data_IF_733806574963
#
_entry.id   IF_733806574963
#
_cell.length_a   1.000
_cell.length_b   1.000
_cell.length_c   1.000
_cell.angle_alpha   90.00
_cell.angle_beta   90.00
_cell.angle_gamma   90.00
#
_symmetry.space_group_name_H-M   'P 1'
#
loop_
_entity.id
_entity.type
_entity.pdbx_description
1 polymer ?
#
# COMPACT_ATOMS: atom_id res chain seq x y z
N UNK A 1 -7.80 28.24 -11.94
CA UNK A 1 -8.96 27.85 -11.02
C UNK A 1 -9.12 26.36 -11.20
N UNK A 2 -8.57 25.53 -9.92
CA UNK A 2 -8.57 24.05 -10.07
C UNK A 2 -10.22 23.69 -9.28
N UNK A 3 -10.57 22.84 -9.75
CA UNK A 3 -12.45 22.13 -9.80
C UNK A 3 -12.20 21.86 -8.26
N UNK A 4 -13.35 21.64 -7.70
CA UNK A 4 -13.50 21.61 -6.20
C UNK A 4 -13.85 20.14 -6.47
N UNK A 5 -13.70 19.11 -5.86
CA UNK A 5 -13.44 17.56 -5.39
C UNK A 5 -14.05 17.54 -4.27
N UNK A 6 -14.71 16.33 -4.21
CA UNK A 6 -15.48 15.88 -2.98
C UNK A 6 -14.25 15.19 -2.20
N UNK A 7 -14.29 14.53 -2.67
CA UNK A 7 -12.94 13.68 -2.08
C UNK A 7 -11.40 13.55 -2.21
N UNK A 8 -9.98 13.86 -2.13
CA UNK A 8 -8.90 13.86 -2.44
C UNK A 8 -7.97 12.70 -1.18
N UNK A 9 -7.17 12.05 -2.11
CA UNK A 9 -6.35 10.96 -1.20
C UNK A 9 -5.11 11.49 -1.17
N UNK A 10 -4.81 11.28 0.03
CA UNK A 10 -3.55 11.27 0.45
C UNK A 10 -2.71 10.11 0.69
N UNK A 11 -1.81 9.22 0.18
CA UNK A 11 -1.32 8.47 -0.02
C UNK A 11 0.19 8.35 0.60
N UNK A 12 0.67 7.63 2.22
CA UNK A 12 1.79 7.68 2.61
C UNK A 12 2.70 6.93 2.12
N UNK A 13 3.57 6.76 1.66
CA UNK A 13 4.31 6.15 1.08
C UNK A 13 6.22 6.31 1.26
N UNK A 14 6.35 6.97 2.28
CA UNK A 14 7.36 7.19 2.93
C UNK A 14 8.35 6.40 3.66
N UNK A 15 7.59 5.22 3.83
CA UNK A 15 7.87 4.30 4.78
C UNK A 15 9.37 3.35 4.03
N UNK A 16 10.59 3.23 5.44
CA UNK A 16 11.29 2.65 4.91
C UNK A 16 11.91 1.11 4.65
N UNK A 17 10.76 0.19 5.38
CA UNK A 17 10.42 -1.14 4.80
C UNK A 17 11.75 -1.78 5.14
N UNK A 18 12.77 -1.05 6.39
CA UNK A 18 13.74 -2.05 6.99
C UNK A 18 13.18 -3.20 7.19
N UNK A 19 12.49 -4.36 7.35
CA UNK A 19 11.89 -5.61 7.90
C UNK A 19 11.95 -6.18 6.29
N UNK A 20 12.29 -5.45 5.34
CA UNK A 20 12.17 -6.08 3.54
C UNK A 20 13.93 -6.48 3.49
N UNK A 21 14.61 -5.70 4.74
CA UNK A 21 16.67 -6.13 4.27
C UNK A 21 16.41 -5.79 2.74
N UNK A 22 17.55 -6.49 1.83
CA UNK A 22 18.05 -6.53 0.62
C UNK A 22 16.83 -5.67 -0.45
N UNK A 23 15.62 -6.10 -0.08
CA UNK A 23 14.74 -5.72 -1.32
C UNK A 23 14.30 -4.44 -0.88
N UNK A 24 14.38 -3.05 -0.16
CA UNK A 24 13.87 -2.04 0.09
C UNK A 24 15.63 -0.83 0.49
N UNK A 25 16.71 -1.70 0.18
CA UNK A 25 17.86 -1.15 0.15
C UNK A 25 17.73 0.26 -0.60
N UNK A 26 17.30 0.08 -1.40
CA UNK A 26 17.14 1.01 -3.02
C UNK A 26 16.24 1.72 -3.38
N UNK A 27 14.94 1.17 -2.75
CA UNK A 27 13.68 1.46 -3.30
C UNK A 27 12.80 1.42 -1.78
N UNK A 28 11.90 2.27 -1.97
CA UNK A 28 10.95 2.58 -0.56
C UNK A 28 10.12 1.64 -0.85
N UNK A 29 9.48 0.89 0.29
CA UNK A 29 8.54 0.01 0.45
C UNK A 29 7.14 -0.45 -0.75
N UNK A 30 6.60 0.73 -0.80
CA UNK A 30 5.69 0.94 -1.97
C UNK A 30 6.09 -0.18 -3.38
N UNK A 31 7.23 0.43 -3.51
CA UNK A 31 7.50 0.29 -4.94
C UNK A 31 8.19 -1.51 -4.92
N UNK A 32 8.30 -1.50 -4.03
CA UNK A 32 8.34 -3.25 -3.80
C UNK A 32 7.59 -4.42 -4.81
N UNK A 33 7.94 -5.23 -5.73
CA UNK A 33 7.19 -5.84 -6.79
C UNK A 33 6.46 -7.17 -5.96
N UNK A 34 4.84 -7.44 -6.85
CA UNK A 34 4.17 -8.20 -5.62
C UNK A 34 3.36 -8.32 -7.04
N UNK A 35 2.81 -10.48 -6.94
CA UNK A 35 2.11 -10.95 -7.64
C UNK A 35 2.83 -10.99 -9.36
N UNK A 36 3.60 -11.09 -9.78
CA UNK A 36 4.64 -10.75 -10.78
C UNK A 36 4.43 -10.04 -11.71
N UNK A 37 3.60 -8.86 -11.42
CA UNK A 37 3.33 -7.74 -12.57
C UNK A 37 3.65 -6.26 -11.31
N UNK A 38 2.87 -6.39 -10.49
CA UNK A 38 2.55 -5.16 -9.64
C UNK A 38 3.59 -4.72 -8.71
N UNK A 39 3.63 -3.63 -8.09
CA UNK A 39 4.34 -3.18 -7.13
C UNK A 39 3.13 -2.73 -5.99
N UNK A 40 3.60 -2.72 -4.76
CA UNK A 40 2.35 -2.84 -3.46
C UNK A 40 1.52 -1.16 -3.94
N UNK A 41 2.23 -0.37 -4.57
CA UNK A 41 1.84 0.75 -4.40
C UNK A 41 0.53 1.07 -5.51
N UNK A 42 0.62 0.14 -6.52
CA UNK A 42 -0.34 0.12 -7.52
C UNK A 42 -2.33 -0.11 -6.55
N UNK A 43 -2.26 -0.89 -5.89
CA UNK A 43 -3.24 -0.91 -5.34
C UNK A 43 -4.16 -0.01 -4.89
N UNK A 44 -3.57 0.52 -3.92
CA UNK A 44 -4.23 2.07 -3.03
C UNK A 44 -4.51 2.65 -4.33
N UNK A 45 -3.07 2.85 -5.64
CA UNK A 45 -3.98 4.02 -6.59
C UNK A 45 -5.15 3.24 -7.13
N UNK A 46 -4.94 1.57 -7.60
CA UNK A 46 -6.16 1.35 -8.28
C UNK A 46 -7.51 1.36 -7.53
N UNK A 47 -7.71 1.53 -6.25
CA UNK A 47 -8.42 1.15 -5.51
C UNK A 47 -8.94 3.04 -5.46
N UNK A 48 -8.45 4.00 -5.56
CA UNK A 48 -8.61 5.49 -5.47
C UNK A 48 -9.71 5.60 -6.77
N UNK A 49 -8.87 4.92 -8.00
CA UNK A 49 -9.97 5.25 -9.14
C UNK A 49 -10.96 4.81 -9.56
N UNK A 50 -10.99 3.00 -9.09
CA UNK A 50 -11.67 2.33 -9.48
C UNK A 50 -13.02 2.88 -8.48
N UNK A 51 -12.95 3.95 -7.03
CA UNK A 51 -13.31 4.23 -6.20
C UNK A 51 -13.79 5.94 -6.53
N UNK A 52 -13.53 5.86 -7.86
CA UNK A 52 -13.88 7.67 -8.17
C UNK A 52 -13.16 8.93 -7.32
N UNK A 53 -12.38 8.37 -6.97
CA UNK A 53 -11.31 9.51 -6.52
C UNK A 53 -10.12 9.54 -7.23
N UNK A 54 -9.88 10.57 -8.26
CA UNK A 54 -9.16 11.30 -9.30
C UNK A 54 -7.87 11.96 -8.94
N UNK A 55 -7.88 12.49 -7.66
CA UNK A 55 -7.32 13.43 -7.45
C UNK A 55 -6.48 12.55 -6.00
N UNK A 56 -4.86 12.16 -6.20
CA UNK A 56 -3.91 11.59 -5.28
C UNK A 56 -3.00 12.41 -4.58
N UNK A 57 -2.74 12.56 -3.90
CA UNK A 57 -1.01 13.25 -3.05
C UNK A 57 -0.24 12.13 -2.76
N UNK A 58 0.59 11.62 -3.18
CA UNK A 58 1.29 10.86 -2.85
C UNK A 58 2.59 10.89 -1.85
N UNK A 59 2.73 10.95 -0.47
CA UNK A 59 4.30 11.53 -0.14
C UNK A 59 5.01 10.40 0.15
N UNK A 60 6.34 10.75 -0.59
CA UNK A 60 7.43 9.90 -0.54
C UNK A 60 8.76 10.67 0.56
N UNK A 61 9.37 9.94 0.86
CA UNK A 61 10.37 10.44 1.54
C UNK A 61 11.23 9.66 1.47
N UNK A 62 11.83 8.32 1.74
CA UNK A 62 12.69 7.67 2.21
C UNK A 62 13.15 6.60 0.53
N UNK A 63 13.97 6.98 -0.20
CA UNK A 63 14.25 6.27 -1.43
C UNK A 63 13.44 6.82 -2.79
N UNK A 64 13.15 7.88 -2.59
CA UNK A 64 11.79 8.09 -3.71
C UNK A 64 12.54 8.15 -4.95
N UNK A 65 13.55 8.09 -5.48
CA UNK A 65 13.21 8.21 -7.35
C UNK A 65 13.14 7.21 -7.73
N UNK A 66 12.91 5.60 -7.67
CA UNK A 66 12.62 4.62 -8.44
C UNK A 66 10.89 4.39 -8.41
N UNK A 67 10.15 5.06 -7.04
CA UNK A 67 8.98 5.27 -6.35
C UNK A 67 8.25 6.39 -7.39
N UNK A 68 9.24 7.30 -7.80
CA UNK A 68 8.82 8.78 -8.10
C UNK A 68 8.66 8.72 -9.74
N UNK A 69 9.85 7.81 -10.54
CA UNK A 69 10.44 7.38 -11.78
C UNK A 69 8.87 6.41 -11.89
N UNK A 70 8.41 5.44 -11.12
CA UNK A 70 7.36 4.64 -11.64
C UNK A 70 5.80 4.98 -10.93
N UNK A 71 5.86 5.88 -10.64
CA UNK A 71 4.50 6.69 -10.49
C UNK A 71 4.48 7.61 -11.54
N UNK A 72 5.00 8.79 -11.67
CA UNK A 72 5.33 9.27 -13.39
C UNK A 72 4.78 10.56 -13.11
N UNK A 73 3.64 10.42 -13.94
CA UNK A 73 2.50 11.61 -14.30
C UNK A 73 0.91 10.63 -13.61
N UNK A 74 1.23 9.29 -13.09
CA UNK A 74 -0.05 8.64 -12.97
C UNK A 74 -0.82 8.04 -14.34
N UNK A 75 -0.73 8.23 -15.47
CA UNK A 75 -1.06 7.64 -16.49
C UNK A 75 -1.28 6.03 -16.42
N UNK A 76 -0.57 5.11 -15.94
CA UNK A 76 -1.08 3.44 -15.80
C UNK A 76 -2.30 3.46 -15.27
N UNK A 77 -2.46 4.65 -13.94
CA UNK A 77 -4.00 4.54 -13.09
C UNK A 77 -4.81 5.60 -14.18
N UNK A 78 -4.69 6.44 -15.24
CA UNK A 78 -5.64 7.00 -15.32
C UNK A 78 -5.91 8.37 -14.54
N UNK A 79 -4.56 8.64 -13.81
CA UNK A 79 -4.54 9.78 -13.00
C UNK A 79 -3.71 10.77 -13.91
N UNK A 80 -3.77 10.93 -14.59
CA UNK A 80 -3.09 11.87 -15.30
C UNK A 80 -3.73 13.16 -15.78
N UNK A 81 -4.68 13.36 -15.14
CA UNK A 81 -5.67 14.45 -15.24
C UNK A 81 -4.97 16.20 -15.20
N UNK A 82 -5.82 16.62 -16.33
CA UNK A 82 -5.78 17.89 -15.70
C UNK A 82 -5.84 18.83 -14.60
N UNK A 83 -7.08 18.68 -13.87
CA UNK A 83 -7.18 19.01 -12.59
C UNK A 83 -7.55 17.70 -11.89
N UNK A 84 -6.28 17.54 -11.25
CA UNK A 84 -6.45 16.37 -10.42
C UNK A 84 -5.18 15.71 -10.72
N UNK A 85 -5.26 14.13 -10.71
CA UNK A 85 -4.07 13.06 -10.91
C UNK A 85 -3.15 12.79 -9.51
N UNK A 86 -2.24 12.10 -10.05
CA UNK A 86 -1.43 11.62 -8.87
C UNK A 86 -0.10 12.62 -9.11
N UNK A 87 0.16 13.35 -7.99
CA UNK A 87 1.09 14.22 -7.56
C UNK A 87 1.88 13.46 -6.32
N UNK A 88 3.69 13.35 -6.97
CA UNK A 88 4.31 13.17 -5.65
C UNK A 88 5.00 14.79 -4.56
N UNK A 89 4.43 14.33 -3.41
CA UNK A 89 4.56 15.57 -2.67
C UNK A 89 6.00 14.91 -1.93
N UNK A 90 7.24 15.25 -1.79
CA UNK A 90 7.99 14.98 -1.36
C UNK A 90 8.31 15.48 0.07
N UNK A 91 9.10 15.97 0.90
CA UNK A 91 9.29 17.19 2.20
C UNK A 91 10.52 17.96 1.02
N UNK A 92 9.53 19.29 1.31
CA UNK A 92 10.39 20.64 0.66
C UNK A 92 10.74 21.68 1.67
N UNK A 93 11.76 22.47 0.70
CA UNK A 93 12.08 23.75 1.75
C UNK A 93 11.68 24.53 1.35
N UNK A 94 11.07 25.21 2.75
CA UNK A 94 10.00 26.49 2.92
C UNK A 94 10.95 27.79 2.90
N UNK A 95 10.79 28.54 3.14
CA UNK A 95 11.56 30.14 3.65
C UNK A 95 12.21 29.66 5.25
N UNK A 96 11.35 28.97 5.66
CA UNK A 96 11.98 28.61 7.38
C UNK A 96 12.59 27.52 7.98
N UNK A 97 12.91 26.74 6.43
CA UNK A 97 14.13 25.62 6.55
C UNK A 97 13.27 24.57 6.05
N UNK A 98 13.91 23.56 5.95
CA UNK A 98 13.76 22.14 4.88
C UNK A 98 13.53 20.99 6.38
N UNK A 99 12.49 20.73 6.67
CA UNK A 99 12.53 19.61 7.05
C UNK A 99 11.71 18.15 6.35
N UNK A 100 12.36 16.90 7.41
CA UNK A 100 11.63 16.16 6.39
C UNK A 100 10.25 15.39 7.38
N UNK A 101 9.36 14.93 6.65
CA UNK A 101 8.31 14.41 7.08
C UNK A 101 8.48 13.71 8.84
N UNK A 102 8.02 14.20 9.63
CA UNK A 102 8.41 13.65 11.07
C UNK A 102 7.25 12.62 11.90
N UNK A 103 6.44 12.10 11.11
CA UNK A 103 5.32 11.27 11.15
C UNK A 103 4.75 11.46 10.19
N UNK A 104 3.45 10.22 10.32
CA UNK A 104 2.30 10.18 9.12
C UNK A 104 1.19 11.37 9.13
N UNK A 105 1.33 12.25 10.62
CA UNK A 105 -0.05 13.45 10.41
C UNK A 105 1.00 14.42 9.67
N UNK A 106 2.23 14.82 10.35
CA UNK A 106 3.40 15.79 9.97
C UNK A 106 3.27 15.93 8.21
N UNK A 107 3.60 14.63 7.77
CA UNK A 107 3.79 14.47 6.33
C UNK A 107 2.11 15.09 5.15
N UNK A 108 0.93 14.81 6.58
CA UNK A 108 -0.58 15.59 5.74
C UNK A 108 -0.58 17.05 6.14
N UNK A 109 0.00 17.54 7.21
CA UNK A 109 0.23 19.22 7.55
C UNK A 109 1.05 20.00 6.72
N UNK A 110 2.50 19.48 6.34
CA UNK A 110 3.14 20.09 5.41
C UNK A 110 2.55 19.44 3.88
N UNK A 111 1.81 19.13 3.59
CA UNK A 111 0.77 19.04 2.49
C UNK A 111 -0.53 20.02 2.38
N UNK A 112 -1.18 20.13 3.42
CA UNK A 112 -2.28 21.19 3.64
C UNK A 112 -2.40 22.07 2.54
N UNK A 113 -1.57 22.72 1.89
CA UNK A 113 -2.17 23.64 0.42
C UNK A 113 -2.55 22.98 -0.47
N UNK A 114 -1.69 21.47 -0.74
CA UNK A 114 -1.79 20.62 -1.77
C UNK A 114 -3.84 20.49 -1.79
N UNK A 115 -3.98 19.95 -0.27
CA UNK A 115 -5.20 19.71 -0.61
C UNK A 115 -6.53 20.70 -0.34
N UNK A 116 -6.01 22.03 0.02
CA UNK A 116 -7.03 23.13 0.33
C UNK A 116 -6.89 24.04 -1.44
N UNK A 117 -6.15 23.41 -2.21
CA UNK A 117 -6.14 23.74 -4.07
C UNK A 117 -7.48 22.99 -4.45
N UNK A 118 -8.11 22.08 -3.49
CA UNK A 118 -9.21 21.13 -4.24
C UNK A 118 -10.49 21.79 -3.79
N UNK A 119 -10.27 22.10 -2.45
CA UNK A 119 -11.93 22.06 -1.84
C UNK A 119 -12.12 21.08 -1.30
N UNK A 120 -11.66 20.46 -0.96
CA UNK A 120 -12.67 19.03 -0.65
C UNK A 120 -12.97 19.35 0.36
N UNK A 121 -14.29 18.43 0.52
CA UNK A 121 -15.40 17.96 1.90
C UNK A 121 -14.31 17.07 2.69
N UNK A 122 -14.04 16.08 1.83
CA UNK A 122 -12.90 14.59 2.92
C UNK A 122 -12.25 14.66 1.82
N UNK A 123 -11.16 13.97 3.15
CA UNK A 123 -9.74 13.49 2.74
C UNK A 123 -10.12 11.56 2.99
N UNK A 124 -9.37 11.19 2.41
CA UNK A 124 -8.89 9.66 2.62
C UNK A 124 -7.66 9.25 2.52
N UNK A 125 -7.10 9.27 3.63
CA UNK A 125 -5.35 8.91 3.84
C UNK A 125 -5.28 7.32 4.49
N UNK A 126 -4.20 7.22 3.34
CA UNK A 126 -4.03 5.71 3.14
C UNK A 126 -2.41 5.66 3.33
N UNK A 127 -2.58 4.30 3.82
CA UNK A 127 -1.02 3.60 3.81
C UNK A 127 -0.63 3.10 2.08
N UNK A 128 0.56 3.30 1.88
CA UNK A 128 1.12 2.74 0.65
C UNK A 128 1.31 1.46 0.82
N UNK A 129 1.44 0.72 1.60
CA UNK A 129 2.40 -0.69 1.73
C UNK A 129 1.73 -1.42 2.38
N UNK A 130 0.35 -1.80 1.69
CA UNK A 130 -0.83 -2.99 1.79
C UNK A 130 -1.29 -3.31 0.55
N UNK A 131 -1.84 -4.60 0.50
CA UNK A 131 -2.51 -5.52 -0.55
C UNK A 131 -3.77 -5.61 -0.12
N UNK A 132 -4.38 -4.69 -0.66
CA UNK A 132 -6.03 -4.99 -0.93
C UNK A 132 -6.54 -4.77 -2.23
N UNK A 133 -8.60 -4.71 -2.07
CA UNK A 133 -9.20 -4.69 -2.90
C UNK A 133 -10.06 -3.86 -2.46
N UNK A 134 -10.30 -2.84 -1.91
CA UNK A 134 -11.43 -1.45 -1.55
C UNK A 134 -12.02 -0.76 -2.39
N UNK A 135 -13.83 -0.50 -1.76
CA UNK A 135 -14.24 0.83 -2.50
C UNK A 135 -14.01 1.60 -1.53
N UNK A 136 -13.77 2.74 -1.93
CA UNK A 136 -13.22 3.77 -0.88
C UNK A 136 -14.51 4.48 -0.81
N UNK A 137 -15.27 4.58 -1.70
CA UNK A 137 -16.76 5.50 -2.24
C UNK A 137 -17.53 4.99 -1.19
N UNK A 138 -17.98 3.38 -1.08
CA UNK A 138 -18.75 2.93 0.20
C UNK A 138 -18.29 3.42 1.74
N UNK A 139 -17.26 3.37 1.73
CA UNK A 139 -16.56 4.08 2.94
C UNK A 139 -17.02 5.54 3.54
N UNK A 140 -16.94 6.22 2.13
CA UNK A 140 -17.32 7.66 2.37
C UNK A 140 -18.50 7.52 2.68
N UNK A 141 -19.57 6.77 1.55
CA UNK A 141 -20.69 6.92 2.24
C UNK A 141 -20.94 6.60 3.45
N UNK A 142 -20.75 5.50 4.10
CA UNK A 142 -20.52 5.35 5.45
C UNK A 142 -19.94 6.75 6.05
N UNK A 143 -19.30 7.20 6.09
CA UNK A 143 -18.73 8.19 6.88
C UNK A 143 -19.71 9.72 6.93
N UNK A 144 -20.27 9.42 5.80
CA UNK A 144 -21.69 10.50 5.15
C UNK A 144 -22.58 10.14 6.22
N UNK A 145 -23.81 8.82 5.87
CA UNK A 145 -24.64 8.69 6.88
C UNK A 145 -24.27 8.86 8.50
N UNK A 146 -23.41 8.08 8.67
CA UNK A 146 -22.52 8.59 10.25
C UNK A 146 -22.65 9.38 11.14
N UNK A 147 -22.51 10.63 10.10
CA UNK A 147 -21.82 12.15 10.35
C UNK A 147 -20.73 12.27 10.89
N UNK A 148 -20.09 11.94 10.71
CA UNK A 148 -18.40 11.63 11.67
C UNK A 148 -17.33 12.58 11.17
N UNK A 149 -16.51 12.94 12.10
CA UNK A 149 -15.46 12.93 12.12
C UNK A 149 -14.38 12.60 11.78
N UNK A 150 -14.20 11.37 11.92
CA UNK A 150 -13.40 10.28 11.37
C UNK A 150 -14.22 9.17 11.07
N UNK A 151 -14.16 8.15 10.13
CA UNK A 151 -14.07 6.83 9.65
C UNK A 151 -12.87 6.25 9.82
N UNK A 152 -12.82 5.12 9.73
CA UNK A 152 -11.37 4.23 10.59
C UNK A 152 -11.37 2.22 9.78
N UNK A 153 -10.81 2.49 8.84
CA UNK A 153 -11.33 0.70 8.05
C UNK A 153 -10.59 0.14 9.39
N UNK A 154 -11.53 -0.83 9.86
CA UNK A 154 -10.80 -2.08 10.45
C UNK A 154 -11.16 -3.59 9.92
N UNK A 155 -10.54 -4.60 10.22
CA UNK A 155 -10.62 -5.95 9.89
C UNK A 155 -9.94 -6.71 11.81
N UNK A 156 -11.14 -7.88 11.43
CA UNK A 156 -10.53 -8.80 12.25
C UNK A 156 -9.92 -9.30 12.26
N UNK A 157 -8.73 -9.63 12.87
CA UNK A 157 -7.63 -10.26 12.72
C UNK A 157 -6.95 -11.42 14.43
N UNK A 158 -6.54 -12.68 14.25
CA UNK A 158 -6.25 -12.96 15.19
C UNK A 158 -5.68 -12.14 16.77
N UNK A 159 -5.95 -12.70 17.48
CA UNK A 159 -5.90 -12.32 19.17
C UNK A 159 -3.90 -12.15 19.05
N UNK A 160 -3.46 -12.95 18.56
CA UNK A 160 -2.01 -13.17 18.79
C UNK A 160 -1.26 -12.06 17.87
N UNK A 161 -2.10 -11.30 16.69
CA UNK A 161 -1.75 -10.79 16.13
C UNK A 161 -1.56 -9.59 16.38
N UNK A 162 -3.00 -9.42 16.89
CA UNK A 162 -3.62 -7.80 17.05
C UNK A 162 -2.17 -7.16 17.89
N UNK A 163 -1.71 -7.24 18.27
CA UNK A 163 -0.27 -6.17 19.21
C UNK A 163 0.60 -5.43 18.32
N UNK A 164 0.55 -5.89 16.96
CA UNK A 164 1.14 -5.68 15.78
C UNK A 164 0.19 -4.49 15.37
N UNK A 165 -0.99 -3.86 15.75
CA UNK A 165 -1.75 -2.63 14.73
C UNK A 165 -2.59 -1.96 15.89
N UNK A 166 -2.60 -0.96 15.65
CA UNK A 166 -3.50 0.12 16.59
C UNK A 166 -4.80 -0.84 16.76
N UNK A 167 -5.67 -1.29 17.28
CA UNK A 167 -6.84 -1.90 18.20
C UNK A 167 -7.60 -0.92 18.58
N UNK A 168 -9.07 -0.93 17.76
CA UNK A 168 -10.23 0.02 17.80
C UNK A 168 -11.53 -1.03 18.97
N UNK A 169 -11.55 -0.11 19.86
CA UNK A 169 -12.74 -1.02 20.52
C UNK A 169 -13.84 -0.40 20.17
N UNK A 170 -15.22 -0.55 19.86
CA UNK A 170 -16.39 -0.26 19.63
C UNK A 170 -17.53 -0.73 20.37
N UNK A 171 -19.06 0.81 19.97
CA UNK A 171 -19.70 -0.12 20.74
C UNK A 171 -20.53 -0.41 19.50
N UNK A 172 -21.90 -1.14 20.37
CA UNK A 172 -22.98 -1.72 19.42
C UNK A 172 -23.21 -0.91 18.02
N UNK A 173 -23.30 0.09 17.89
CA UNK A 173 -23.62 1.37 16.57
C UNK A 173 -22.08 1.60 16.02
N UNK A 174 -20.61 0.82 16.55
CA UNK A 174 -19.52 1.12 15.39
C UNK A 174 -18.91 1.96 16.07
N UNK A 175 -19.62 3.04 16.69
CA UNK A 175 -18.47 4.40 17.41
C UNK A 175 -17.33 3.84 18.12
N UNK A 176 -16.39 4.52 17.64
CA UNK A 176 -15.09 3.93 18.31
C UNK A 176 -15.13 4.53 19.80
N UNK A 177 -14.63 4.15 20.85
CA UNK A 177 -15.03 3.76 22.17
C UNK A 177 -13.57 4.50 22.76
N UNK A 178 -12.45 3.78 22.23
CA UNK A 178 -11.39 3.53 22.72
C UNK A 178 -10.38 2.92 21.28
N UNK A 179 -9.28 3.56 21.82
CA UNK A 179 -8.07 3.09 20.98
C UNK A 179 -6.49 2.90 21.59
N UNK A 180 -5.95 1.58 21.07
CA UNK A 180 -5.06 0.90 21.24
C UNK A 180 -3.86 0.66 20.50
N UNK A 181 -2.43 1.96 20.52
CA UNK A 181 -1.13 1.76 19.42
C UNK A 181 -0.78 0.74 19.79
N UNK A 182 -0.65 -0.81 19.42
CA UNK A 182 0.09 -1.66 19.01
C UNK A 182 0.35 -1.94 20.75
N UNK A 183 -1.21 -2.27 21.54
CA UNK A 183 -0.78 -2.67 22.99
C UNK A 183 0.13 -4.17 23.38
N UNK A 184 0.55 -4.61 24.37
CA UNK A 184 0.84 -5.56 24.92
C UNK A 184 -0.16 -6.38 24.90
N UNK A 185 -1.34 -6.05 25.27
CA UNK A 185 -2.20 -6.66 25.76
C UNK A 185 -3.85 -6.28 25.33
N UNK A 186 -4.23 -6.47 23.91
CA UNK A 186 -4.76 -5.99 22.94
C UNK A 186 -6.14 -6.65 23.46
N UNK A 187 -7.22 -5.92 23.95
CA UNK A 187 -8.48 -5.61 24.20
C UNK A 187 -9.76 -6.19 23.09
N UNK A 188 -9.25 -6.27 22.01
CA UNK A 188 -10.29 -6.18 20.60
C UNK A 188 -9.48 -7.12 20.12
N UNK A 189 -9.77 -7.39 19.00
CA UNK A 189 -9.31 -7.96 17.15
C UNK A 189 -9.47 -6.96 16.15
N UNK A 190 -10.37 -5.95 16.22
CA UNK A 190 -10.77 -5.05 15.58
C UNK A 190 -9.56 -4.17 14.72
N UNK A 191 -8.53 -4.47 13.83
CA UNK A 191 -7.50 -3.99 13.84
C UNK A 191 -7.82 -2.70 13.24
N UNK A 192 -6.87 -1.85 13.10
CA UNK A 192 -6.79 -0.38 11.43
C UNK A 192 -6.02 -1.25 10.73
N UNK A 193 -6.85 -0.97 9.64
CA UNK A 193 -5.90 -1.19 8.05
C UNK A 193 -5.21 -0.18 7.95
N UNK A 194 -5.09 1.19 8.70
CA UNK A 194 -4.22 2.40 7.86
C UNK A 194 -4.93 3.32 6.82
N UNK A 195 -6.11 2.74 6.85
CA UNK A 195 -6.81 3.71 5.93
C UNK A 195 -8.07 4.60 6.77
N UNK A 196 -8.42 5.76 6.49
CA UNK A 196 -8.70 6.68 7.05
C UNK A 196 -9.63 7.55 6.00
N UNK A 197 -10.89 8.11 6.78
CA UNK A 197 -11.03 8.61 5.88
C UNK A 197 -12.03 9.88 6.70
N UNK A 198 -11.61 11.51 6.75
CA UNK A 198 -11.78 12.46 7.53
C UNK A 198 -12.43 13.31 7.03
N UNK A 199 -13.40 14.08 7.96
CA UNK A 199 -13.93 15.76 7.42
C UNK A 199 -12.87 16.46 7.57
N UNK A 200 -12.33 17.19 5.79
CA UNK A 200 -11.38 17.89 5.87
C UNK A 200 -11.35 19.19 6.97
N UNK A 201 -11.94 19.91 6.72
CA UNK A 201 -11.94 21.02 8.11
C UNK A 201 -11.66 20.29 9.61
N UNK A 202 -12.04 19.51 10.17
CA UNK A 202 -12.30 18.59 10.92
C UNK A 202 -10.54 18.01 11.23
N UNK A 203 -9.77 17.48 10.60
CA UNK A 203 -8.36 16.99 10.31
C UNK A 203 -7.50 18.03 10.39
N UNK A 204 -7.82 19.06 9.71
CA UNK A 204 -7.15 20.22 9.40
C UNK A 204 -6.97 21.13 10.52
N UNK A 205 -7.93 21.47 11.37
CA UNK A 205 -7.48 22.10 12.77
C UNK A 205 -6.88 20.90 13.50
N UNK A 206 -6.99 19.23 13.60
CA UNK A 206 -6.29 19.08 14.59
C UNK A 206 -4.71 19.06 13.99
N UNK A 207 -4.51 18.93 12.54
CA UNK A 207 -2.87 19.08 12.14
C UNK A 207 -2.71 19.94 12.39
N UNK A 208 -2.92 21.21 12.08
CA UNK A 208 -2.29 22.68 12.56
C UNK A 208 -2.02 22.64 14.72
N UNK A 209 -2.80 21.75 14.98
CA UNK A 209 -3.08 22.11 16.83
C UNK A 209 -1.83 20.85 17.25
N UNK A 210 -1.60 20.03 16.34
CA UNK A 210 -0.32 19.26 16.85
C UNK A 210 0.63 19.68 16.39
N UNK A 211 0.77 20.13 15.00
CA UNK A 211 2.65 20.76 15.00
C UNK A 211 2.36 21.67 16.19
N UNK A 212 1.78 22.60 16.20
CA UNK A 212 1.99 23.39 17.35
C UNK A 212 2.62 23.06 18.31
N UNK A 213 2.09 21.75 19.03
CA UNK A 213 2.89 20.99 20.51
C UNK A 213 3.90 20.27 19.56
N UNK A 214 5.22 21.09 20.47
CA UNK A 214 6.65 20.13 19.93
C UNK A 214 6.37 19.14 20.97
N UNK A 215 5.80 18.60 22.06
CA UNK A 215 6.31 17.66 22.83
C UNK A 215 5.01 16.06 22.17
N UNK A 216 4.40 16.66 21.13
CA UNK A 216 2.91 15.70 20.86
C UNK A 216 3.88 14.96 19.39
N UNK A 217 3.86 13.76 19.54
CA UNK A 217 4.14 12.90 18.66
C UNK A 217 2.84 13.48 17.03
N UNK A 218 3.90 13.45 16.43
CA UNK A 218 3.40 13.65 14.80
C UNK A 218 2.78 12.62 14.07
N UNK A 219 2.01 11.67 14.34
CA UNK A 219 1.61 10.41 14.18
C UNK A 219 -0.02 10.40 14.27
N UNK A 220 -0.54 9.68 13.50
CA UNK A 220 -2.59 9.56 13.57
C UNK A 220 -2.74 8.33 14.65
N UNK A 221 -2.05 7.54 15.09
CA UNK A 221 -2.28 6.52 15.80
C UNK A 221 -2.09 7.21 17.58
N UNK A 222 -0.75 7.58 17.14
CA UNK A 222 -0.25 8.09 18.63
C UNK A 222 -1.08 9.30 19.24
N UNK A 223 -1.80 10.29 18.59
CA UNK A 223 -1.75 11.62 18.50
C UNK A 223 -3.27 12.08 17.96
N UNK A 224 -3.50 12.26 16.62
CA UNK A 224 -4.66 12.90 16.10
C UNK A 224 -5.89 12.29 16.87
N UNK A 225 -5.97 10.35 16.40
CA UNK A 225 -6.74 10.02 17.00
C UNK A 225 -7.25 9.89 17.85
N UNK A 226 -6.27 9.70 19.18
CA UNK A 226 -6.83 9.84 20.21
C UNK A 226 -6.90 11.44 20.41
N UNK A 227 -6.47 12.73 20.13
CA UNK A 227 -7.02 13.89 20.90
C UNK A 227 -8.16 14.52 19.99
N UNK A 228 -8.81 13.62 18.61
CA UNK A 228 -10.26 13.86 17.73
C UNK A 228 -10.91 12.96 19.55
N UNK A 229 -10.50 12.02 19.98
CA UNK A 229 -11.33 11.39 20.78
C UNK A 229 -11.81 12.37 22.19
N UNK A 230 -10.89 12.38 22.73
CA UNK A 230 -10.60 13.18 23.72
C UNK A 230 -11.30 14.41 23.63
N UNK A 231 -11.82 15.07 22.73
CA UNK A 231 -12.06 16.31 22.20
C UNK A 231 -13.96 16.33 22.17
N UNK A 232 -14.34 14.71 22.12
CA UNK A 232 -16.02 13.80 21.82
C UNK A 232 -16.22 13.91 20.13
N UNK A 233 -15.33 14.00 19.38
CA UNK A 233 -15.79 13.97 17.96
C UNK A 233 -16.48 12.85 18.02
N UNK A 234 -17.05 12.13 17.05
CA UNK A 234 -17.86 11.20 16.52
C UNK A 234 -16.52 10.47 15.58
N UNK A 235 -16.02 9.44 16.10
CA UNK A 235 -15.15 8.64 15.61
C UNK A 235 -16.20 7.23 14.93
N UNK A 236 -15.71 6.34 14.22
CA UNK A 236 -16.79 5.43 13.44
C UNK A 236 -15.62 4.18 12.89
N UNK A 237 -16.01 3.20 12.98
CA UNK A 237 -15.44 2.20 12.59
C UNK A 237 -16.23 1.76 11.49
N UNK A 238 -14.86 1.04 10.17
CA UNK A 238 -15.60 0.69 9.12
C UNK A 238 -15.05 -0.85 8.90
N UNK A 239 -15.99 -1.96 9.31
CA UNK A 239 -15.86 -3.09 9.14
C UNK A 239 -15.23 -3.68 7.49
N UNK A 240 -13.97 -3.79 7.13
CA UNK A 240 -13.74 -4.51 5.89
C UNK A 240 -14.42 -5.81 5.74
N UNK A 241 -14.84 -6.40 4.87
CA UNK A 241 -14.89 -7.90 4.34
C UNK A 241 -14.37 -7.95 2.82
N UNK A 242 -12.54 -8.51 3.47
CA UNK A 242 -12.10 -8.85 2.31
C UNK A 242 -11.02 -9.75 2.82
N UNK A 243 -9.57 -9.87 1.31
CA UNK A 243 -8.16 -9.75 1.67
C UNK A 243 -7.74 -8.36 1.69
N UNK A 244 -6.74 -8.28 3.19
CA UNK A 244 -6.12 -7.41 3.27
C UNK A 244 -4.55 -8.16 3.80
N UNK A 245 -3.61 -7.77 3.79
CA UNK A 245 -1.93 -8.22 3.96
C UNK A 245 -1.28 -7.28 3.77
N UNK A 246 -0.95 -6.88 5.03
CA UNK A 246 0.72 -6.19 5.75
C UNK A 246 1.64 -6.78 4.93
N UNK A 247 1.95 -6.48 4.17
CA UNK A 247 3.38 -6.89 3.53
C UNK A 247 4.87 -6.51 3.96
N UNK A 248 5.02 -6.33 5.65
CA UNK A 248 6.09 -5.72 6.19
C UNK A 248 7.04 -6.38 6.48
N UNK A 249 7.02 -7.76 6.37
CA UNK A 249 8.23 -8.77 6.31
C UNK A 249 8.52 -9.55 5.26
N UNK A 250 9.51 -10.46 5.19
CA UNK A 250 9.83 -11.19 3.92
C UNK A 250 8.48 -12.25 3.67
N UNK A 251 8.61 -12.69 5.14
CA UNK A 251 7.46 -14.12 5.31
C UNK A 251 6.19 -13.28 4.59
N UNK A 252 5.59 -12.14 5.23
CA UNK A 252 4.06 -11.60 4.97
C UNK A 252 4.49 -11.54 3.25
N UNK A 253 5.11 -10.86 2.60
CA UNK A 253 5.68 -10.53 1.44
C UNK A 253 5.23 -11.89 0.64
N UNK A 254 6.53 -13.27 1.07
CA UNK A 254 6.31 -14.39 0.53
C UNK A 254 4.64 -14.87 0.27
N UNK A 255 4.27 -14.80 1.95
CA UNK A 255 3.01 -15.68 1.94
C UNK A 255 2.05 -14.91 0.97
N UNK A 256 1.73 -13.51 0.57
CA UNK A 256 0.82 -12.87 -0.60
C UNK A 256 1.06 -13.21 -1.61
N UNK A 257 2.05 -13.52 -2.09
CA UNK A 257 2.52 -13.82 -3.47
C UNK A 257 2.20 -15.20 -3.60
N UNK A 258 2.04 -16.36 -2.22
CA UNK A 258 1.96 -17.76 -2.53
C UNK A 258 0.41 -18.05 -2.17
N UNK A 259 -0.39 -16.78 -2.07
CA UNK A 259 -2.04 -16.92 -1.87
C UNK A 259 -2.03 -16.97 -3.19
N UNK A 260 -1.76 -15.65 -3.73
CA UNK A 260 -2.10 -15.95 -5.68
C UNK A 260 -1.98 -17.31 -6.25
N UNK A 261 -1.75 -18.06 -5.89
CA UNK A 261 -1.27 -19.47 -6.37
C UNK A 261 -2.58 -20.26 -6.14
N UNK A 262 -2.94 -19.88 -4.73
CA UNK A 262 -3.96 -21.18 -4.30
C UNK A 262 -5.33 -20.70 -5.31
N UNK A 263 -6.03 -22.11 -5.45
CA UNK A 263 -7.22 -22.65 -6.04
C UNK A 263 -8.11 -22.01 -5.67
N UNK A 264 -8.44 -21.43 -4.41
CA UNK A 264 -9.53 -20.35 -3.94
C UNK A 264 -9.04 -19.21 -3.42
N UNK A 265 -8.41 -18.28 -4.91
CA UNK A 265 -7.35 -16.98 -4.44
C UNK A 265 -8.50 -16.05 -3.52
N UNK A 266 -7.92 -15.31 -2.59
CA UNK A 266 -8.55 -14.64 -1.92
C UNK A 266 -8.61 -13.21 -2.32
N UNK A 267 -7.75 -13.27 -3.12
CA UNK A 267 -8.00 -11.81 -3.91
C UNK A 267 -8.07 -12.12 -5.55
N UNK A 268 -8.71 -11.98 -6.01
CA UNK A 268 -9.37 -12.28 -7.50
C UNK A 268 -8.53 -10.90 -8.44
N UNK A 269 -7.10 -10.97 -9.01
CA UNK A 269 -6.44 -9.97 -9.90
C UNK A 269 -7.08 -10.04 -11.45
N UNK A 270 -8.20 -10.71 -11.54
CA UNK A 270 -8.67 -10.70 -12.99
C UNK A 270 -10.01 -10.53 -13.40
N UNK A 271 -10.56 -10.15 -12.01
CA UNK A 271 -11.94 -9.27 -12.01
C UNK A 271 -11.99 -7.84 -13.15
N UNK A 272 -12.66 -8.06 -13.50
CA UNK A 272 -13.11 -6.97 -14.99
C UNK A 272 -13.35 -5.93 -14.34
N UNK A 273 -14.46 -6.03 -13.67
CA UNK A 273 -15.16 -5.01 -12.99
C UNK A 273 -14.23 -3.93 -11.77
N UNK A 274 -13.02 -4.43 -11.39
CA UNK A 274 -12.49 -3.64 -10.47
C UNK A 274 -10.95 -4.42 -10.72
N UNK A 275 -10.49 -3.64 -12.01
CA UNK A 275 -9.04 -3.56 -12.60
C UNK A 275 -7.66 -3.41 -11.25
N UNK A 276 -6.83 -4.17 -10.92
CA UNK A 276 -5.64 -3.53 -11.06
C UNK A 276 -4.67 -2.80 -11.64
N UNK A 277 -4.80 -1.81 -11.98
CA UNK A 277 -3.78 -1.19 -12.61
C UNK A 277 -2.26 -1.16 -12.47
N UNK A 278 -1.29 -1.12 -13.81
CA UNK A 278 0.17 -1.31 -13.29
C UNK A 278 0.74 -0.52 -14.13
N UNK A 279 2.18 0.17 -14.41
CA UNK A 279 3.35 0.14 -15.08
C UNK A 279 3.42 -0.85 -15.84
N UNK A 280 3.16 -1.27 -16.95
CA UNK A 280 3.71 -2.35 -17.80
C UNK A 280 5.30 -1.88 -18.29
N UNK A 281 6.23 -2.76 -18.14
CA UNK A 281 7.33 -2.57 -19.28
C UNK A 281 7.11 -3.06 -20.64
N UNK A 282 7.54 -3.05 -21.43
CA UNK A 282 7.41 -2.87 -23.12
C UNK A 282 8.04 -4.18 -23.34
N UNK A 283 7.59 -5.22 -22.92
CA UNK A 283 8.87 -6.53 -22.99
C UNK A 283 7.68 -7.23 -23.94
N UNK A 284 8.71 -8.59 -24.83
CA UNK A 284 7.46 -9.27 -25.57
C UNK A 284 6.97 -10.53 -24.53
N UNK A 285 6.03 -11.14 -25.07
CA UNK A 285 5.07 -12.33 -24.41
C UNK A 285 6.29 -13.26 -24.20
N UNK A 286 5.77 -14.04 -22.67
CA UNK A 286 6.81 -15.45 -22.29
C UNK A 286 6.92 -16.43 -23.51
N UNK A 287 8.59 -16.92 -23.26
CA UNK A 287 8.91 -17.94 -24.03
C UNK A 287 8.99 -19.31 -23.46
N UNK A 288 8.35 -20.18 -23.27
CA UNK A 288 7.99 -21.56 -22.76
C UNK A 288 9.08 -22.50 -23.94
N UNK A 289 10.24 -22.99 -23.41
CA UNK A 289 11.09 -23.67 -24.07
C UNK A 289 10.19 -25.17 -24.12
N UNK A 290 10.82 -26.04 -25.03
CA UNK A 290 10.77 -27.69 -24.86
C UNK A 290 11.23 -28.28 -24.10
N UNK A 291 11.83 -28.03 -23.35
CA UNK A 291 12.51 -28.91 -21.72
C UNK A 291 11.74 -28.29 -20.98
N UNK A 292 10.89 -27.20 -20.32
CA UNK A 292 10.19 -26.39 -19.66
C UNK A 292 9.31 -27.14 -19.04
N UNK A 293 9.08 -27.79 -17.90
CA UNK A 293 8.08 -28.14 -16.99
C UNK A 293 7.65 -26.82 -16.44
N UNK A 294 6.35 -26.31 -15.58
CA UNK A 294 5.53 -25.37 -15.39
C UNK A 294 4.15 -26.03 -14.86
N UNK A 295 3.94 -25.84 -13.47
CA UNK A 295 3.11 -26.03 -12.24
C UNK A 295 2.46 -24.86 -11.55
N UNK A 296 1.58 -24.44 -11.42
CA UNK A 296 0.39 -24.05 -10.40
C UNK A 296 1.24 -22.62 -10.60
N UNK A 297 1.99 -21.99 -11.40
CA UNK A 297 2.58 -20.57 -11.29
C UNK A 297 2.29 -19.65 -12.20
N UNK A 298 2.61 -17.74 -11.81
CA UNK A 298 2.70 -17.41 -12.40
C UNK A 298 3.63 -16.96 -12.98
N UNK A 299 3.64 -16.33 -14.42
CA UNK A 299 4.76 -16.46 -15.16
C UNK A 299 4.80 -14.75 -16.07
N UNK A 300 5.46 -13.60 -15.59
CA UNK A 300 5.56 -12.31 -16.28
C UNK A 300 6.09 -12.58 -17.98
N UNK A 301 6.12 -11.52 -18.43
CA UNK A 301 6.22 -11.12 -19.96
C UNK A 301 7.69 -11.11 -19.77
N UNK A 302 8.19 -11.22 -20.99
CA UNK A 302 9.90 -10.87 -21.29
C UNK A 302 10.29 -12.46 -20.99
N UNK A 303 9.89 -13.58 -19.96
CA UNK A 303 10.18 -14.47 -19.50
C UNK A 303 10.96 -15.59 -20.62
N UNK A 304 11.80 -16.29 -20.49
CA UNK A 304 12.48 -17.53 -20.99
C UNK A 304 12.36 -18.65 -20.11
N UNK A 305 11.80 -19.65 -20.51
CA UNK A 305 12.09 -20.34 -19.29
C UNK A 305 12.14 -21.79 -20.05
N UNK A 306 13.00 -22.56 -20.05
CA UNK A 306 13.95 -23.72 -20.21
C UNK A 306 13.58 -24.59 -19.21
N UNK A 307 13.41 -24.80 -18.06
CA UNK A 307 13.39 -25.25 -16.93
C UNK A 307 12.01 -25.92 -16.38
N UNK A 308 11.97 -26.19 -14.91
CA UNK A 308 10.70 -26.93 -14.28
C UNK A 308 10.46 -25.57 -12.96
N UNK A 309 9.49 -25.06 -13.13
CA UNK A 309 8.67 -23.95 -12.35
C UNK A 309 7.98 -24.93 -11.34
N UNK A 310 7.00 -24.91 -10.04
CA UNK A 310 5.82 -24.80 -9.43
C UNK A 310 5.90 -23.99 -8.34
N UNK A 311 4.64 -23.98 -7.88
CA UNK A 311 4.10 -23.10 -6.87
C UNK A 311 5.30 -21.76 -6.70
N UNK A 312 5.35 -21.06 -7.65
CA UNK A 312 6.39 -20.25 -7.77
C UNK A 312 5.83 -18.55 -8.62
N UNK A 313 6.02 -17.89 -8.29
CA UNK A 313 5.97 -16.37 -8.86
C UNK A 313 6.95 -16.01 -9.56
N UNK A 314 7.22 -15.57 -11.02
CA UNK A 314 8.30 -15.23 -11.79
C UNK A 314 7.97 -13.96 -12.57
N UNK A 315 8.71 -13.00 -11.92
CA UNK A 315 8.41 -11.99 -12.71
C UNK A 315 8.81 -11.45 -14.61
N UNK A 316 8.94 -9.96 -14.20
CA UNK A 316 9.64 -9.69 -15.98
C UNK A 316 10.48 -10.10 -16.54
N UNK A 317 11.14 -10.87 -17.52
CA UNK A 317 12.14 -11.12 -17.79
C UNK A 317 13.42 -11.82 -17.35
N UNK A 318 12.59 -12.80 -16.43
CA UNK A 318 13.16 -13.67 -15.65
C UNK A 318 13.58 -14.64 -16.95
N UNK A 319 15.06 -15.18 -16.77
CA UNK A 319 15.43 -16.22 -17.49
C UNK A 319 15.62 -17.46 -16.89
N UNK A 320 15.54 -18.94 -17.28
CA UNK A 320 15.39 -20.00 -16.23
C UNK A 320 16.10 -21.09 -17.28
N UNK A 321 17.24 -21.19 -17.14
CA UNK A 321 17.74 -22.19 -18.18
C UNK A 321 17.66 -23.59 -17.94
N UNK A 322 18.13 -24.24 -19.01
CA UNK A 322 17.37 -25.44 -18.90
C UNK A 322 18.16 -26.65 -17.38
N UNK A 323 16.78 -27.19 -17.32
CA UNK A 323 17.46 -28.36 -15.87
C UNK A 323 17.69 -27.88 -14.66
N UNK A 324 17.22 -26.32 -14.51
CA UNK A 324 16.95 -25.45 -13.79
C UNK A 324 15.99 -25.92 -12.89
N UNK A 325 15.87 -25.49 -11.65
CA UNK A 325 14.18 -26.27 -10.79
C UNK A 325 14.13 -24.68 -10.10
N UNK A 326 12.95 -24.23 -9.96
CA UNK A 326 12.23 -23.63 -8.82
C UNK A 326 10.82 -23.93 -8.43
N UNK A 327 11.25 -24.27 -7.34
CA UNK A 327 9.72 -24.45 -6.47
C UNK A 327 9.80 -23.33 -4.90
N UNK A 328 8.38 -22.90 -5.09
CA UNK A 328 7.96 -22.37 -3.70
C UNK A 328 8.53 -21.24 -3.59
N UNK A 329 8.90 -20.39 -4.71
CA UNK A 329 9.76 -19.21 -4.54
C UNK A 329 9.13 -18.28 -5.72
N UNK A 330 9.76 -16.90 -5.50
CA UNK A 330 9.74 -15.85 -5.82
C UNK A 330 10.81 -15.36 -6.01
N UNK A 331 10.85 -15.02 -7.95
CA UNK A 331 11.87 -14.59 -8.64
C UNK A 331 11.57 -13.27 -9.15
N UNK A 332 12.84 -12.46 -8.71
CA UNK A 332 12.44 -10.72 -8.72
C UNK A 332 12.59 -10.52 -10.61
N UNK A 333 12.38 -9.47 -11.10
CA UNK A 333 12.63 -8.92 -12.33
C UNK A 333 14.13 -8.85 -13.10
N UNK A 334 14.39 -9.76 -14.31
CA UNK A 334 15.50 -9.68 -14.72
C UNK A 334 16.27 -10.39 -14.02
N UNK A 335 16.06 -11.57 -12.99
CA UNK A 335 17.08 -12.26 -12.73
C UNK A 335 17.12 -13.57 -13.60
N UNK A 336 18.57 -14.19 -13.35
CA UNK A 336 18.96 -15.33 -14.30
C UNK A 336 19.29 -16.70 -13.40
N UNK A 337 18.41 -18.01 -13.47
CA UNK A 337 18.44 -19.15 -13.06
C UNK A 337 19.82 -19.87 -13.72
N UNK A 338 20.37 -20.33 -13.44
CA UNK A 338 21.56 -21.03 -14.46
C UNK A 338 21.51 -22.08 -14.34
N UNK A 339 21.99 -23.31 -15.74
CA UNK A 339 21.64 -24.25 -15.37
C UNK A 339 21.50 -25.47 -15.04
N UNK A 340 20.67 -26.23 -14.68
CA UNK A 340 20.69 -27.55 -13.57
C UNK A 340 20.85 -26.35 -11.86
N UNK A 341 20.67 -25.28 -11.57
CA UNK A 341 20.26 -24.60 -10.36
C UNK A 341 19.34 -24.99 -9.57
N UNK A 342 19.21 -25.32 -8.16
CA UNK A 342 18.05 -25.59 -7.49
C UNK A 342 17.37 -24.25 -6.84
N UNK A 343 16.16 -23.64 -6.98
CA UNK A 343 15.72 -22.88 -6.12
C UNK A 343 14.28 -23.05 -5.59
N UNK A 344 14.26 -23.20 -3.98
CA UNK A 344 13.68 -23.55 -3.35
C UNK A 344 13.49 -22.74 -1.80
N UNK A 345 12.01 -22.54 -2.15
CA UNK A 345 11.40 -21.53 -0.57
C UNK A 345 12.52 -20.03 -0.35
N UNK A 346 12.36 -19.31 -1.56
CA UNK A 346 13.43 -18.03 -1.47
C UNK A 346 12.55 -16.74 -2.06
N UNK A 347 13.21 -15.97 -2.02
CA UNK A 347 12.87 -14.69 -2.62
C UNK A 347 14.01 -14.20 -3.33
N UNK A 348 14.48 -14.15 -4.68
CA UNK A 348 15.41 -14.29 -5.47
C UNK A 348 15.56 -12.68 -5.94
N UNK A 349 16.82 -11.55 -5.60
CA UNK A 349 17.62 -10.25 -5.67
C UNK A 349 18.05 -10.39 -7.54
N UNK A 350 18.02 -9.79 -8.31
CA UNK A 350 18.39 -10.05 -9.40
C UNK A 350 19.89 -9.50 -9.14
N UNK A 351 20.40 -9.06 -8.23
CA UNK A 351 21.20 -8.07 -7.48
C UNK A 351 21.80 -9.11 -6.42
N UNK A 352 21.59 -10.09 -6.62
CA UNK A 352 22.40 -11.05 -5.39
C UNK A 352 23.58 -12.14 -6.79
N UNK A 353 24.45 -11.81 -6.55
CA UNK A 353 25.63 -12.61 -6.99
C UNK A 353 25.17 -13.90 -5.76
N UNK A 354 24.62 -14.78 -6.86
CA UNK A 354 24.18 -16.21 -6.17
C UNK A 354 25.14 -17.20 -5.46
N UNK A 355 27.04 -16.87 -6.07
CA UNK A 355 28.13 -17.28 -5.85
C UNK A 355 29.03 -17.48 -4.84
N UNK A 356 28.21 -16.84 -3.49
CA UNK A 356 29.29 -16.92 -2.34
C UNK A 356 28.44 -17.88 -1.13
#
# INVERSE_FOLDING_TARGET
>A
MYTKKECVAMLLAGGQGSRLYALTQDMAKPAVPYGGKYRIIDFPLSNCVNSGIDTVGVLTQYQPLVLNDYIGNGQPWDLDKQYGGAHCLPPYQTALGAEWYKGTANAIYQNIAFVDRYNPEYVVVLSGDHIYKMDYNEMLNYHKEKNAAATIAVLDVPMEEASRFGIMITDDDGNIVDFEEKPKHPRSTLASMGIYIFTWSKLKQYLIDNENNPDEDKDFGKAIIPNMMNAGEKLVAYTFDGYWKDVGTLDSLWEANMDLLNPNIPIDLYDPDWKMYSRNPVLPPQYIGENANVENSMIAEGCIIDGNIDFSVIYEGVTIEKGATVTDSIIMPGSVIKEGATVEYACLLYTSDAAD
#
